data_IF_661334872745
#
_entry.id   IF_661334872745
#
_cell.length_a   1.000
_cell.length_b   1.000
_cell.length_c   1.000
_cell.angle_alpha   90.00
_cell.angle_beta   90.00
_cell.angle_gamma   90.00
#
_symmetry.space_group_name_H-M   'P 1'
#
loop_
_entity.id
_entity.type
_entity.pdbx_description
1 polymer ?
#
# COMPACT_ATOMS: atom_id res chain seq x y z
N UNK A 1 20.31 7.73 26.27
CA UNK A 1 21.30 6.38 25.26
C UNK A 1 20.44 6.32 24.48
N UNK A 2 18.63 6.30 24.26
CA UNK A 2 18.21 6.03 22.82
C UNK A 2 18.99 6.85 21.77
N UNK A 3 19.04 7.95 22.03
CA UNK A 3 19.23 8.89 20.78
C UNK A 3 20.55 8.92 19.91
N UNK A 4 21.40 8.04 20.68
CA UNK A 4 22.89 7.70 19.57
C UNK A 4 22.18 6.57 18.67
N UNK A 5 21.42 5.50 18.87
CA UNK A 5 20.90 4.32 18.21
C UNK A 5 20.36 4.76 16.88
N UNK A 6 19.47 6.43 17.02
CA UNK A 6 18.57 6.66 16.28
C UNK A 6 19.04 7.56 14.80
N UNK A 7 20.15 7.75 15.43
CA UNK A 7 20.78 9.33 14.73
C UNK A 7 21.56 7.51 13.63
N UNK A 8 22.21 6.57 14.30
CA UNK A 8 23.44 5.39 13.37
C UNK A 8 22.45 4.76 13.07
N UNK A 9 21.00 4.77 12.61
CA UNK A 9 20.05 3.81 12.34
C UNK A 9 19.62 4.85 10.86
N UNK A 10 19.68 6.08 11.03
CA UNK A 10 18.82 6.94 9.73
C UNK A 10 20.27 7.37 9.09
N UNK A 11 21.60 7.41 10.18
CA UNK A 11 22.52 7.65 9.47
C UNK A 11 23.17 6.35 8.30
N UNK A 12 22.68 5.32 8.86
CA UNK A 12 23.16 3.94 8.09
C UNK A 12 22.21 3.87 7.01
N UNK A 13 20.72 4.18 7.57
CA UNK A 13 19.97 4.11 6.29
C UNK A 13 19.72 5.00 5.57
N UNK A 14 20.72 6.14 5.96
CA UNK A 14 21.11 7.71 4.72
C UNK A 14 22.02 6.48 3.93
N UNK A 15 23.11 6.31 4.70
CA UNK A 15 24.14 5.55 3.86
C UNK A 15 23.66 4.92 2.91
N UNK A 16 22.73 3.70 2.94
CA UNK A 16 22.52 2.48 2.29
C UNK A 16 21.44 3.17 1.38
N UNK A 17 20.34 3.59 1.13
CA UNK A 17 19.48 4.18 0.65
C UNK A 17 19.93 5.26 -0.42
N UNK A 18 20.85 6.17 -0.46
CA UNK A 18 21.64 7.26 -1.13
C UNK A 18 21.43 7.01 -2.35
N UNK A 19 21.68 5.41 -2.82
CA UNK A 19 22.03 5.13 -4.31
C UNK A 19 20.83 4.05 -4.78
N UNK A 20 19.46 4.74 -4.75
CA UNK A 20 18.79 3.60 -5.72
C UNK A 20 19.90 4.19 -7.12
N UNK A 21 20.77 2.60 -7.13
CA UNK A 21 21.51 2.63 -8.75
C UNK A 21 20.85 2.42 -9.52
N UNK A 22 19.91 2.31 -9.44
CA UNK A 22 18.57 1.46 -10.74
C UNK A 22 17.11 1.65 -10.02
N UNK A 23 16.80 3.71 -10.18
CA UNK A 23 15.42 3.92 -9.86
C UNK A 23 14.44 2.87 -11.00
N UNK A 24 14.43 2.55 -12.12
CA UNK A 24 13.39 1.47 -12.61
C UNK A 24 13.20 0.49 -12.20
N UNK A 25 14.14 -0.30 -11.39
CA UNK A 25 14.41 -1.61 -11.11
C UNK A 25 13.68 -1.87 -9.44
N UNK A 26 14.02 -0.43 -8.93
CA UNK A 26 13.86 -0.14 -7.31
C UNK A 26 12.31 -0.15 -7.91
N UNK A 27 11.32 0.56 -8.46
CA UNK A 27 9.90 0.91 -8.15
C UNK A 27 9.33 0.02 -8.77
N UNK A 28 9.73 -0.53 -10.10
CA UNK A 28 9.03 -2.16 -10.73
C UNK A 28 9.22 -3.40 -9.07
N UNK A 29 10.22 -3.37 -8.46
CA UNK A 29 10.04 -4.14 -7.12
C UNK A 29 9.40 -3.90 -6.44
N UNK A 30 9.40 -2.65 -6.17
CA UNK A 30 8.43 -1.92 -4.98
C UNK A 30 6.78 -2.51 -5.35
N UNK A 31 6.55 -2.13 -6.20
CA UNK A 31 5.27 -2.36 -6.96
C UNK A 31 4.32 -3.62 -7.09
N UNK A 32 5.33 -4.96 -7.19
CA UNK A 32 5.03 -5.72 -7.04
C UNK A 32 5.04 -6.88 -6.12
N UNK A 33 6.41 -5.97 -4.79
CA UNK A 33 6.01 -6.30 -3.65
C UNK A 33 4.86 -5.91 -2.95
N UNK A 34 4.80 -5.18 -3.19
CA UNK A 34 3.28 -4.41 -2.89
C UNK A 34 1.93 -5.09 -3.37
N UNK A 35 2.18 -5.32 -4.33
CA UNK A 35 0.69 -6.15 -4.67
C UNK A 35 0.80 -7.98 -4.29
N UNK A 36 2.08 -8.44 -4.32
CA UNK A 36 2.11 -9.73 -3.58
C UNK A 36 1.79 -9.45 -1.96
N UNK A 37 2.29 -8.96 -1.51
CA UNK A 37 1.80 -8.32 -0.45
C UNK A 37 0.51 -8.38 0.23
N UNK A 38 -0.24 -7.12 -0.80
CA UNK A 38 -1.65 -6.70 -0.68
C UNK A 38 -2.42 -8.32 -1.08
N UNK A 39 -2.26 -9.06 -2.44
CA UNK A 39 -3.14 -10.63 -2.91
C UNK A 39 -2.72 -11.38 -1.73
N UNK A 40 -1.72 -11.75 -0.94
CA UNK A 40 -1.75 -12.71 0.44
C UNK A 40 -2.19 -12.07 1.56
N UNK A 41 -1.94 -10.97 1.88
CA UNK A 41 -2.59 -10.30 3.54
C UNK A 41 -3.60 -9.52 3.35
N UNK A 42 -4.43 -9.52 1.81
CA UNK A 42 -5.98 -7.94 2.28
C UNK A 42 -7.12 -9.27 1.01
N UNK A 43 -6.64 -9.63 -0.02
CA UNK A 43 -7.43 -10.10 -0.91
C UNK A 43 -7.73 -11.63 -0.72
N UNK A 44 -7.12 -12.40 -0.22
CA UNK A 44 -7.20 -13.84 0.02
C UNK A 44 -7.66 -14.00 1.09
N UNK A 45 -7.28 -13.25 2.27
CA UNK A 45 -8.27 -13.11 3.96
C UNK A 45 -9.67 -12.93 3.61
N UNK A 46 -9.78 -11.59 2.60
CA UNK A 46 -11.12 -11.18 2.49
C UNK A 46 -11.86 -12.42 1.95
N UNK A 47 -11.65 -12.86 0.91
CA UNK A 47 -12.09 -14.26 -0.01
C UNK A 47 -12.35 -15.01 1.22
N UNK A 48 -11.43 -15.52 2.07
CA UNK A 48 -11.65 -16.74 2.52
C UNK A 48 -13.04 -16.32 3.76
N UNK A 49 -12.47 -15.20 4.17
CA UNK A 49 -13.92 -14.43 5.40
C UNK A 49 -14.89 -14.12 4.97
N UNK A 50 -15.13 -13.64 3.64
CA UNK A 50 -16.78 -13.94 2.57
C UNK A 50 -17.02 -15.60 2.41
N UNK A 51 -16.22 -16.25 2.28
CA UNK A 51 -16.34 -17.78 2.13
C UNK A 51 -17.20 -17.99 3.11
N UNK A 52 -16.70 -18.30 4.20
CA UNK A 52 -17.33 -18.38 6.16
C UNK A 52 -18.25 -17.54 6.05
N UNK A 53 -19.18 -16.78 5.36
CA UNK A 53 -20.60 -16.44 5.36
C UNK A 53 -20.82 -15.19 6.18
N UNK A 54 -19.54 -14.57 6.09
CA UNK A 54 -19.30 -12.92 6.39
C UNK A 54 -19.29 -12.21 5.38
N UNK A 55 -20.67 -11.23 5.82
CA UNK A 55 -21.12 -10.41 4.54
C UNK A 55 -20.50 -8.56 4.86
N UNK A 56 -19.64 -8.38 5.81
CA UNK A 56 -19.10 -7.10 6.46
C UNK A 56 -18.07 -6.84 6.46
N UNK A 57 -17.30 -7.12 5.13
CA UNK A 57 -15.98 -7.23 5.00
C UNK A 57 -15.48 -5.77 4.11
N UNK A 58 -14.67 -4.88 4.28
CA UNK A 58 -14.00 -3.39 3.95
C UNK A 58 -12.71 -3.66 3.81
N UNK A 59 -12.40 -3.42 2.67
CA UNK A 59 -10.95 -3.43 2.37
C UNK A 59 -10.48 -2.21 1.66
N UNK A 60 -8.98 -1.98 2.26
CA UNK A 60 -8.88 -0.38 1.04
C UNK A 60 -7.19 -0.51 0.93
N UNK A 61 -7.17 0.36 0.17
CA UNK A 61 -5.21 0.66 -0.23
C UNK A 61 -5.33 1.66 0.33
N UNK A 62 -4.36 2.61 0.92
CA UNK A 62 -3.77 3.75 1.39
C UNK A 62 -2.60 4.56 0.18
N UNK A 63 -2.90 5.16 -0.30
CA UNK A 63 -2.06 5.62 -1.63
C UNK A 63 -1.42 7.10 -1.20
N UNK A 64 -1.60 7.64 0.46
CA UNK A 64 -0.64 8.73 0.47
C UNK A 64 0.72 8.77 0.15
N UNK A 65 1.36 9.57 -0.56
CA UNK A 65 2.87 9.36 -0.93
C UNK A 65 2.72 11.24 -1.01
N UNK A 66 2.71 12.13 -0.46
CA UNK A 66 3.10 13.43 -0.18
C UNK A 66 4.10 13.52 0.28
N UNK A 67 5.17 13.20 0.00
CA UNK A 67 6.13 13.11 1.27
C UNK A 67 7.17 14.15 0.43
N UNK A 68 7.81 15.20 1.09
CA UNK A 68 8.44 16.42 0.45
C UNK A 68 9.81 15.60 0.12
N UNK A 69 10.10 16.45 -0.96
CA UNK A 69 12.04 16.46 -1.32
C UNK A 69 12.59 17.27 -0.83
N UNK A 70 13.80 16.85 -0.01
CA UNK A 70 14.25 16.62 1.31
C UNK A 70 15.91 17.00 0.55
N UNK A 71 16.54 18.22 0.49
CA UNK A 71 18.18 18.04 -0.12
C UNK A 71 18.40 17.27 -1.41
N UNK A 72 17.44 17.49 -2.18
CA UNK A 72 17.52 16.60 -3.25
C UNK A 72 17.06 15.18 -3.31
N UNK A 73 16.38 14.74 -1.80
CA UNK A 73 16.37 13.07 -2.37
C UNK A 73 14.53 13.42 -2.09
N UNK A 74 13.83 12.34 -3.01
CA UNK A 74 12.36 12.45 -3.21
C UNK A 74 11.71 11.09 -2.04
N UNK A 75 11.23 11.74 -0.96
CA UNK A 75 10.82 10.68 -0.11
C UNK A 75 9.81 9.71 -0.05
N UNK A 76 8.34 10.72 -1.26
CA UNK A 76 7.54 9.57 -1.90
C UNK A 76 8.32 8.89 -2.37
N UNK A 77 9.25 9.13 -3.46
CA UNK A 77 9.75 7.67 -4.40
C UNK A 77 10.62 6.14 -3.12
N UNK A 78 11.03 7.16 -2.00
CA UNK A 78 11.57 6.57 -1.44
C UNK A 78 10.72 5.42 0.01
N UNK A 79 9.53 6.43 0.49
CA UNK A 79 8.84 6.07 1.44
C UNK A 79 7.47 5.73 0.57
N UNK A 80 6.95 6.48 0.05
CA UNK A 80 5.60 6.08 -0.26
C UNK A 80 4.13 6.06 0.38
N UNK A 81 3.41 5.26 0.34
CA UNK A 81 2.18 4.69 1.12
C UNK A 81 3.07 3.58 1.83
N UNK A 82 4.12 3.91 2.71
CA UNK A 82 4.46 2.84 3.35
C UNK A 82 3.46 2.13 4.34
N UNK A 83 3.75 0.92 5.09
CA UNK A 83 3.07 0.23 5.96
C UNK A 83 3.09 1.10 7.31
N UNK A 84 2.37 1.05 7.70
CA UNK A 84 1.83 1.79 9.41
C UNK A 84 1.46 3.40 9.11
N UNK A 85 1.55 3.91 7.60
CA UNK A 85 1.60 5.42 7.25
C UNK A 85 -0.29 5.91 7.69
N UNK A 86 -0.74 4.72 7.61
CA UNK A 86 -2.41 5.41 7.99
C UNK A 86 -2.61 5.49 9.18
N UNK A 87 -1.80 4.62 9.67
CA UNK A 87 -2.01 5.32 11.71
C UNK A 87 -2.38 6.35 12.00
N UNK A 88 -1.67 7.45 11.98
CA UNK A 88 -1.48 8.90 11.71
C UNK A 88 -3.20 9.25 11.63
N UNK A 89 -3.54 9.46 10.32
CA UNK A 89 -4.42 9.31 9.52
C UNK A 89 -6.22 9.30 10.20
N UNK A 90 -5.80 7.70 10.25
CA UNK A 90 -6.77 7.21 11.55
C UNK A 90 -7.19 7.83 12.75
N UNK A 91 -5.79 8.26 13.21
CA UNK A 91 -6.02 8.57 14.48
C UNK A 91 -5.84 10.05 14.48
N UNK A 92 -6.09 10.98 13.69
CA UNK A 92 -5.95 12.57 13.47
C UNK A 92 -5.16 12.91 14.36
N UNK A 93 -4.07 12.32 14.47
CA UNK A 93 -2.66 12.84 14.98
C UNK A 93 -1.19 12.79 14.36
N UNK A 94 -1.36 13.77 14.08
CA UNK A 94 0.50 13.82 13.12
C UNK A 94 2.03 14.26 14.03
N UNK A 95 1.83 14.45 15.25
CA UNK A 95 2.46 14.63 15.89
C UNK A 95 3.21 13.54 16.78
N UNK A 96 4.35 12.85 15.61
CA UNK A 96 5.23 11.70 15.81
C UNK A 96 6.53 12.12 16.10
N UNK A 97 6.88 13.15 17.01
CA UNK A 97 7.63 13.89 17.27
C UNK A 97 8.79 14.70 16.29
N UNK A 98 9.87 15.39 17.04
CA UNK A 98 10.61 16.56 15.89
C UNK A 98 11.39 15.33 15.04
N UNK A 99 11.30 14.21 14.46
CA UNK A 99 12.12 13.59 13.96
C UNK A 99 11.43 13.05 12.82
N UNK A 100 10.08 12.84 12.95
CA UNK A 100 9.42 12.42 12.05
C UNK A 100 8.43 13.88 10.93
N UNK A 101 8.41 15.06 11.76
CA UNK A 101 7.70 15.83 11.02
C UNK A 101 7.88 16.02 9.62
N UNK A 102 9.27 16.16 9.43
CA UNK A 102 9.54 16.35 8.20
C UNK A 102 8.75 14.86 6.93
N UNK A 103 8.29 14.29 7.26
CA UNK A 103 7.57 12.89 6.48
C UNK A 103 6.31 13.87 5.61
N UNK A 104 5.64 14.87 6.53
CA UNK A 104 4.35 15.54 6.16
C UNK A 104 4.91 16.93 5.62
N UNK A 105 5.00 16.90 4.06
CA UNK A 105 4.93 18.23 3.51
C UNK A 105 4.01 19.50 3.88
N UNK A 106 4.76 20.55 4.10
CA UNK A 106 4.16 21.37 4.88
C UNK A 106 2.30 22.15 3.62
N UNK A 107 3.04 21.95 2.62
CA UNK A 107 2.34 22.35 1.49
C UNK A 107 1.01 21.66 1.15
N UNK A 108 0.85 20.01 1.69
CA UNK A 108 0.10 18.95 1.55
C UNK A 108 -0.60 18.80 3.13
N UNK A 109 -0.58 19.76 3.65
CA UNK A 109 -1.60 19.66 5.25
C UNK A 109 -2.87 19.59 4.73
N UNK A 110 -3.23 20.49 4.07
CA UNK A 110 -4.75 20.66 4.39
C UNK A 110 -5.17 19.07 3.35
N UNK A 111 -4.65 18.95 2.21
CA UNK A 111 -5.02 17.36 1.26
C UNK A 111 -5.19 16.31 2.78
N UNK A 112 -3.64 16.22 3.55
CA UNK A 112 -3.80 14.95 4.78
C UNK A 112 -4.63 15.53 5.58
N UNK A 113 -5.63 16.67 6.12
CA UNK A 113 -6.31 16.88 7.04
C UNK A 113 -7.79 16.23 6.35
N UNK A 114 -7.77 16.77 5.33
CA UNK A 114 -8.96 16.78 4.36
C UNK A 114 -9.50 15.03 4.66
N UNK A 115 -8.10 14.19 4.17
CA UNK A 115 -7.77 12.43 4.11
C UNK A 115 -8.31 11.89 5.49
N UNK A 116 -7.50 12.71 6.30
CA UNK A 116 -7.60 11.98 7.88
C UNK A 116 -8.81 12.19 8.32
N UNK A 117 -9.77 13.38 7.80
CA UNK A 117 -11.12 13.68 8.21
C UNK A 117 -12.18 12.32 8.17
N UNK A 118 -11.71 12.11 6.93
CA UNK A 118 -12.79 11.13 6.55
C UNK A 118 -12.27 9.45 6.53
N UNK A 119 -11.02 9.44 6.52
CA UNK A 119 -10.56 8.27 7.50
C UNK A 119 -11.32 7.92 8.83
N UNK A 120 -10.84 8.84 9.82
CA UNK A 120 -11.38 9.19 11.75
C UNK A 120 -13.29 8.77 10.79
N UNK A 121 -13.50 9.29 10.15
CA UNK A 121 -14.87 8.85 10.21
C UNK A 121 -15.20 7.56 9.42
N UNK A 122 -14.96 6.73 8.65
CA UNK A 122 -15.21 5.39 8.04
C UNK A 122 -14.54 4.64 9.09
N UNK A 123 -13.33 5.12 9.79
CA UNK A 123 -13.10 4.00 11.36
C UNK A 123 -14.21 3.95 12.46
N UNK A 124 -14.40 5.34 12.73
CA UNK A 124 -15.38 5.32 13.79
C UNK A 124 -16.90 4.42 13.57
N UNK A 125 -17.37 5.41 12.73
CA UNK A 125 -18.84 4.94 12.12
C UNK A 125 -18.55 3.19 12.04
N UNK A 126 -17.69 2.33 11.30
CA UNK A 126 -17.47 0.67 11.50
C UNK A 126 -17.06 0.12 12.45
N UNK A 127 -16.34 1.10 13.58
CA UNK A 127 -16.56 0.37 15.11
C UNK A 127 -17.48 0.56 15.81
N UNK A 128 -18.78 1.57 15.46
CA UNK A 128 -19.69 1.67 16.51
C UNK A 128 -20.95 0.78 15.61
N UNK A 129 -20.97 0.35 13.96
CA UNK A 129 -22.34 0.09 13.58
C UNK A 129 -21.52 -1.32 12.93
N UNK A 130 -20.51 -1.33 12.66
CA UNK A 130 -19.92 -2.69 11.50
C UNK A 130 -20.31 -2.00 10.17
N UNK A 131 -20.62 -0.89 9.40
CA UNK A 131 -21.12 -0.28 8.71
C UNK A 131 -20.03 1.29 8.17
N UNK A 132 -19.06 1.72 7.71
CA UNK A 132 -18.49 2.69 7.42
C UNK A 132 -19.19 4.11 6.76
N UNK A 133 -20.27 3.10 6.44
CA UNK A 133 -20.96 4.55 5.06
C UNK A 133 -22.25 4.65 6.24
N UNK A 134 -22.01 4.18 7.87
CA UNK A 134 -23.28 5.17 8.28
C UNK A 134 -23.21 6.84 9.03
N UNK A 135 -22.09 7.00 8.60
CA UNK A 135 -21.20 8.47 9.15
C UNK A 135 -22.30 9.46 8.72
N UNK A 136 -22.13 10.90 9.59
CA UNK A 136 -23.25 11.74 9.31
C UNK A 136 -22.61 12.78 7.99
N UNK A 137 -21.43 13.07 7.74
CA UNK A 137 -21.01 13.77 6.72
C UNK A 137 -21.49 12.78 5.29
N UNK A 138 -22.56 13.83 4.03
CA UNK A 138 -23.03 13.33 3.12
C UNK A 138 -22.26 13.32 2.14
N UNK A 139 -20.91 13.74 2.06
CA UNK A 139 -20.17 13.55 0.65
C UNK A 139 -19.01 13.09 0.65
N UNK A 140 -19.08 11.68 1.42
CA UNK A 140 -17.90 11.04 1.41
C UNK A 140 -18.24 9.54 0.59
N UNK A 141 -17.38 8.89 -0.12
CA UNK A 141 -17.29 7.95 -1.33
C UNK A 141 -18.00 7.24 -0.54
N UNK A 142 -19.02 6.10 -1.13
CA UNK A 142 -19.88 4.89 -0.73
C UNK A 142 -18.67 3.88 -0.48
N UNK A 143 -18.31 3.21 0.39
CA UNK A 143 -17.08 2.17 0.56
C UNK A 143 -18.10 0.96 0.76
N UNK A 144 -17.98 0.03 -1.01
CA UNK A 144 -18.40 -0.96 -1.00
C UNK A 144 -17.60 -2.48 -0.37
N UNK A 145 -18.36 -3.32 0.13
CA UNK A 145 -18.31 -4.42 0.61
C UNK A 145 -17.64 -5.07 -0.36
N UNK A 146 -16.52 -6.00 0.04
CA UNK A 146 -16.28 -7.17 -0.90
C UNK A 146 -17.01 -7.92 -1.24
N UNK A 147 -17.02 -8.42 -2.75
CA UNK A 147 -17.77 -9.28 -3.40
C UNK A 147 -16.35 -9.97 -3.99
N UNK A 148 -15.63 -11.15 -3.74
CA UNK A 148 -14.96 -11.41 -4.85
C UNK A 148 -15.28 -12.29 -6.08
N UNK A 149 -16.52 -12.23 -6.46
CA UNK A 149 -16.42 -12.53 -7.84
C UNK A 149 -17.44 -11.71 -8.57
N UNK A 150 -18.08 -10.64 -8.67
CA UNK A 150 -18.87 -9.37 -9.04
C UNK A 150 -18.33 -8.10 -10.41
N UNK A 151 -17.00 -8.82 -10.35
CA UNK A 151 -16.21 -7.80 -11.31
C UNK A 151 -16.51 -6.22 -10.69
N UNK A 152 -17.17 -5.82 -9.52
CA UNK A 152 -17.37 -4.62 -8.80
C UNK A 152 -16.43 -4.08 -8.15
N UNK A 153 -15.90 -2.64 -7.91
CA UNK A 153 -15.51 -2.21 -7.08
C UNK A 153 -15.42 -2.16 -5.54
N UNK A 154 -14.03 -2.95 -5.20
CA UNK A 154 -14.07 -3.52 -3.90
C UNK A 154 -13.58 -2.39 -3.13
N UNK A 155 -12.04 -2.72 -3.51
CA UNK A 155 -11.21 -1.84 -3.00
C UNK A 155 -11.22 0.01 -2.76
N UNK A 156 -11.35 0.13 -1.30
CA UNK A 156 -11.47 1.71 -1.09
C UNK A 156 -9.86 2.28 -1.26
N UNK A 157 -9.40 3.14 -2.05
CA UNK A 157 -8.61 3.82 -2.56
C UNK A 157 -8.46 5.09 -1.64
N UNK A 158 -7.64 5.61 -0.81
CA UNK A 158 -7.77 6.52 0.10
C UNK A 158 -6.00 7.35 0.02
N UNK A 159 -6.79 8.09 -1.00
CA UNK A 159 -6.20 9.17 -1.43
C UNK A 159 -6.03 10.52 -1.03
N UNK A 160 -5.48 11.05 -1.84
CA UNK A 160 -5.22 12.92 -1.75
C UNK A 160 -6.05 13.31 -3.06
N UNK A 161 -7.31 14.31 -2.58
CA UNK A 161 -7.33 15.19 -3.72
C UNK A 161 -6.52 15.22 -5.25
N UNK A 162 -5.72 15.48 -5.16
CA UNK A 162 -5.14 16.12 -6.07
C UNK A 162 -4.20 15.09 -6.89
N UNK A 163 -4.32 13.49 -5.94
CA UNK A 163 -4.07 12.62 -6.77
C UNK A 163 -5.01 11.64 -7.14
N UNK A 164 -6.41 11.65 -7.12
CA UNK A 164 -7.26 11.36 -7.48
C UNK A 164 -8.36 10.91 -6.12
N UNK A 165 -7.99 11.49 -5.10
CA UNK A 165 -9.09 11.58 -4.25
C UNK A 165 -9.76 10.09 -3.59
N UNK A 166 -10.30 9.79 -2.21
CA UNK A 166 -10.57 8.46 -1.74
C UNK A 166 -11.82 8.14 -3.04
N UNK A 167 -11.63 7.11 -3.22
CA UNK A 167 -12.29 6.41 -4.44
C UNK A 167 -12.65 4.64 -4.14
N UNK A 168 -13.56 4.36 -4.77
CA UNK A 168 -13.50 2.69 -4.71
C UNK A 168 -12.43 2.48 -6.23
N UNK A 169 -11.89 0.91 -6.54
CA UNK A 169 -11.80 0.42 -7.33
C UNK A 169 -11.44 -1.42 -7.60
N UNK A 170 -11.81 -1.50 -9.06
CA UNK A 170 -11.70 -3.27 -8.93
C UNK A 170 -10.31 -3.43 -9.40
N UNK A 171 -9.63 -3.69 -8.56
CA UNK A 171 -7.82 -3.62 -8.33
C UNK A 171 -7.38 -5.10 -7.64
N UNK A 172 -8.59 -6.17 -7.79
CA UNK A 172 -8.22 -7.41 -7.00
C UNK A 172 -7.12 -7.62 -8.30
N UNK A 173 -6.60 -8.88 -7.38
CA UNK A 173 -5.17 -9.70 -8.06
C UNK A 173 -5.42 -10.95 -7.76
N UNK A 174 -5.63 -12.10 -7.55
CA UNK A 174 -5.97 -13.60 -6.69
C UNK A 174 -4.08 -13.66 -6.82
N UNK A 175 -3.66 -14.30 -5.91
CA UNK A 175 -1.98 -15.12 -5.51
C UNK A 175 -1.82 -15.35 -6.33
N UNK A 176 -2.30 -16.52 -7.68
CA UNK A 176 -2.67 -17.68 -8.74
C UNK A 176 -1.94 -16.68 -10.16
N UNK A 177 -2.33 -15.14 -9.69
CA UNK A 177 -2.66 -14.27 -10.93
C UNK A 177 -1.16 -13.36 -10.94
N UNK A 178 -0.36 -13.46 -10.27
CA UNK A 178 0.85 -12.56 -9.48
C UNK A 178 1.61 -12.54 -11.43
N UNK A 179 2.18 -13.93 -11.38
CA UNK A 179 3.38 -13.98 -12.56
C UNK A 179 2.43 -13.59 -13.76
N UNK A 180 0.92 -13.49 -13.80
CA UNK A 180 0.44 -13.57 -15.06
C UNK A 180 0.88 -11.94 -15.32
N UNK A 181 0.18 -10.92 -14.20
CA UNK A 181 0.32 -9.74 -14.26
C UNK A 181 1.37 -9.00 -14.63
N UNK A 182 2.58 -10.06 -13.99
CA UNK A 182 3.87 -9.02 -13.83
C UNK A 182 4.27 -9.34 -15.48
N UNK A 183 3.94 -10.55 -16.20
CA UNK A 183 4.71 -10.62 -17.56
C UNK A 183 3.24 -10.06 -18.85
N UNK A 184 2.66 -9.10 -18.43
CA UNK A 184 1.20 -8.74 -19.06
C UNK A 184 1.87 -6.96 -19.13
N UNK A 185 2.70 -6.59 -18.21
CA UNK A 185 3.57 -5.61 -17.80
C UNK A 185 4.61 -5.15 -18.83
N UNK A 186 4.69 -4.13 -19.74
CA UNK A 186 5.47 -4.25 -20.47
C UNK A 186 7.47 -4.00 -20.44
N UNK A 187 7.17 -3.18 -18.51
CA UNK A 187 8.39 -2.67 -17.95
C UNK A 187 8.90 -4.02 -17.14
N UNK A 188 8.07 -5.38 -17.65
CA UNK A 188 8.53 -6.66 -17.25
C UNK A 188 9.72 -7.34 -18.62
N UNK A 189 9.43 -6.84 -19.86
CA UNK A 189 10.36 -6.92 -20.86
C UNK A 189 11.99 -6.47 -20.62
N UNK A 190 12.37 -5.64 -19.74
CA UNK A 190 13.92 -4.91 -19.55
C UNK A 190 14.53 -5.94 -18.36
N UNK A 191 13.39 -6.94 -17.80
CA UNK A 191 14.12 -7.89 -16.41
C UNK A 191 14.84 -8.78 -17.21
N UNK A 192 16.28 -8.92 -17.00
CA UNK A 192 16.94 -9.77 -17.80
C UNK A 192 16.94 -11.54 -17.65
N UNK A 193 16.66 -11.27 -15.92
CA UNK A 193 16.34 -12.79 -15.16
C UNK A 193 14.80 -12.58 -14.05
N UNK A 194 13.87 -12.62 -14.92
CA UNK A 194 12.10 -12.82 -14.28
C UNK A 194 12.32 -13.43 -13.04
N UNK A 195 12.85 -14.49 -13.28
CA UNK A 195 12.91 -15.91 -12.40
C UNK A 195 13.71 -15.13 -11.25
N UNK A 196 14.83 -14.18 -10.99
CA UNK A 196 15.36 -13.95 -9.88
C UNK A 196 14.72 -12.31 -9.63
N UNK A 197 13.92 -11.87 -10.39
CA UNK A 197 13.21 -10.57 -10.13
C UNK A 197 11.87 -11.08 -9.34
N UNK A 198 11.17 -12.31 -9.54
CA UNK A 198 9.92 -13.04 -9.11
C UNK A 198 10.18 -13.44 -7.42
N UNK A 199 11.09 -13.84 -7.22
CA UNK A 199 12.05 -14.54 -6.26
C UNK A 199 11.99 -13.78 -4.90
N UNK A 200 12.55 -12.28 -5.54
CA UNK A 200 12.55 -11.46 -4.52
C UNK A 200 11.06 -10.80 -4.38
N UNK A 201 10.74 -10.30 -5.52
CA UNK A 201 8.89 -9.39 -5.44
C UNK A 201 7.70 -10.55 -4.49
N UNK A 202 8.14 -12.00 -4.69
CA UNK A 202 7.11 -12.57 -4.33
C UNK A 202 7.74 -13.49 -2.80
N UNK A 203 9.01 -12.59 -2.37
CA UNK A 203 9.48 -13.23 -0.87
C UNK A 203 7.97 -13.80 0.01
N UNK A 204 7.06 -12.63 0.17
CA UNK A 204 6.21 -12.53 1.23
C UNK A 204 4.84 -13.57 0.82
N UNK A 205 5.05 -14.37 -0.65
CA UNK A 205 3.89 -15.29 -0.91
C UNK A 205 4.19 -17.04 -0.68
N UNK A 206 3.79 -17.86 0.16
CA UNK A 206 4.76 -19.01 0.36
C UNK A 206 3.98 -19.56 -0.58
N UNK A 207 4.74 -20.28 -1.49
CA UNK A 207 4.68 -21.34 -2.54
C UNK A 207 3.94 -20.80 -3.78
N UNK A 208 4.70 -19.72 -4.18
CA UNK A 208 4.62 -18.29 -5.06
C UNK A 208 4.73 -19.52 -6.23
N UNK A 209 5.83 -20.02 -6.52
CA UNK A 209 6.45 -20.62 -7.75
C UNK A 209 4.73 -21.95 -8.08
N UNK A 210 4.69 -22.83 -7.23
CA UNK A 210 3.48 -23.35 -7.76
C UNK A 210 2.01 -23.02 -7.94
N UNK A 211 1.65 -21.84 -7.16
CA UNK A 211 0.34 -21.32 -7.38
C UNK A 211 0.59 -20.45 -8.75
N UNK A 212 1.59 -20.48 -9.23
CA UNK A 212 1.60 -19.67 -10.31
C UNK A 212 2.37 -20.22 -11.47
N UNK A 213 2.62 -21.77 -11.25
CA UNK A 213 3.71 -22.86 -12.11
C UNK A 213 4.05 -22.41 -12.89
N UNK A 214 5.13 -21.52 -12.04
CA UNK A 214 6.76 -20.43 -12.85
C UNK A 214 7.39 -20.58 -12.23
N UNK A 215 8.81 -20.69 -12.65
CA UNK A 215 10.03 -20.66 -12.45
C UNK A 215 10.18 -21.85 -11.48
N UNK A 216 9.84 -22.84 -11.46
CA UNK A 216 9.94 -24.38 -11.01
C UNK A 216 11.25 -24.85 -10.82
N UNK A 217 11.91 -24.59 -12.22
CA UNK A 217 13.50 -25.03 -11.32
C UNK A 217 14.20 -24.25 -11.54
N UNK A 218 14.17 -22.90 -10.96
CA UNK A 218 14.72 -21.80 -10.48
C UNK A 218 15.29 -22.21 -8.73
N UNK A 219 16.69 -22.17 -8.81
CA UNK A 219 17.32 -22.14 -7.51
C UNK A 219 18.03 -20.77 -7.18
N UNK A 220 17.73 -20.43 -6.64
CA UNK A 220 17.95 -18.83 -6.28
C UNK A 220 19.53 -19.24 -5.53
#
# INVERSE_FOLDING_TARGET
MFINNLQYFLFNFFNRFFIVNDPFYYDLLSDYQSLAWRSNGVDTPADMIEKSGQENIFTYRFDWDEEPKILGMDFSLLLGAAHAFEIPFIMGDFDLGNQTSFIYDKNKIQERDILSDSMMQYWSEFAKTGDPNKGSKKNLERWNKWKSYDGNSQIMVLDTISSGGVRMTESYVPIEALVEVFNSDPRSEKIKDKCAFLEIAFSWVDNWKEKNNSCMDYEG
#
